data_IF_186406436273
#
_entry.id   IF_186406436273
#
_cell.length_a   1.000
_cell.length_b   1.000
_cell.length_c   1.000
_cell.angle_alpha   90.00
_cell.angle_beta   90.00
_cell.angle_gamma   90.00
#
_symmetry.space_group_name_H-M   'P 1'
#
loop_
_entity.id
_entity.type
_entity.pdbx_description
1 polymer ?
#
# COMPACT_ATOMS: atom_id res chain seq x y z
N UNK A 1 17.58 -2.79 12.03
CA UNK A 1 16.07 -2.46 11.32
C UNK A 1 15.50 -3.50 11.09
N UNK A 2 14.30 -3.78 11.00
CA UNK A 2 13.60 -5.18 10.76
C UNK A 2 12.48 -4.72 9.42
N UNK A 3 12.57 -5.98 8.22
CA UNK A 3 12.25 -5.25 7.00
C UNK A 3 11.40 -6.64 6.95
N UNK A 4 10.53 -6.98 6.24
CA UNK A 4 9.90 -8.31 6.66
C UNK A 4 9.11 -8.10 4.86
N UNK A 5 9.02 -9.25 4.37
CA UNK A 5 7.85 -9.23 2.87
C UNK A 5 7.23 -10.34 2.80
N UNK A 6 6.18 -10.44 2.45
CA UNK A 6 5.62 -11.64 1.74
C UNK A 6 5.89 -12.48 0.48
N UNK A 7 5.99 -13.65 0.21
CA UNK A 7 5.52 -14.33 -0.60
C UNK A 7 5.24 -13.52 -2.11
N UNK A 8 6.19 -13.00 -3.01
CA UNK A 8 6.55 -12.30 -4.28
C UNK A 8 5.84 -11.21 -4.04
N UNK A 9 6.09 -10.26 -2.96
CA UNK A 9 5.96 -8.94 -2.68
C UNK A 9 7.33 -7.94 -2.33
N UNK A 10 7.42 -6.79 -2.39
CA UNK A 10 8.57 -5.81 -2.09
C UNK A 10 9.22 -5.90 -0.57
N UNK A 11 10.06 -5.60 -0.16
CA UNK A 11 10.05 -5.42 1.21
C UNK A 11 9.86 -4.21 1.77
N UNK A 12 8.86 -4.12 3.08
CA UNK A 12 8.74 -3.23 3.66
C UNK A 12 8.97 -3.18 5.17
N UNK A 13 9.13 -1.52 5.54
CA UNK A 13 10.01 -1.63 7.03
C UNK A 13 8.98 -1.96 8.10
N UNK A 14 9.47 -2.60 9.28
CA UNK A 14 8.71 -2.16 10.69
C UNK A 14 10.09 -1.66 11.48
N UNK A 15 8.94 -0.74 11.63
CA UNK A 15 9.66 0.79 12.34
C UNK A 15 9.59 0.71 14.18
N UNK A 16 8.77 -0.35 14.60
CA UNK A 16 8.12 -0.99 15.91
C UNK A 16 7.36 -2.18 15.63
N UNK A 17 7.35 -2.65 17.03
CA UNK A 17 6.45 -3.72 17.26
C UNK A 17 4.96 -3.72 17.16
N UNK A 18 4.35 -4.00 16.71
CA UNK A 18 2.77 -3.76 16.37
C UNK A 18 2.33 -2.90 14.87
N UNK A 19 3.04 -2.38 14.86
CA UNK A 19 3.00 -1.65 13.38
C UNK A 19 2.44 -2.64 12.15
N UNK A 20 1.10 -2.12 12.11
CA UNK A 20 0.48 -2.15 10.32
C UNK A 20 1.19 -2.12 9.41
N UNK A 21 1.49 -3.35 8.18
CA UNK A 21 1.54 -2.50 7.18
C UNK A 21 0.75 -3.12 6.09
N UNK A 22 0.05 -2.38 5.24
CA UNK A 22 -1.05 -2.34 4.12
C UNK A 22 -0.51 -3.03 3.30
N UNK A 23 -0.75 -4.31 2.81
CA UNK A 23 -0.67 -5.04 1.44
C UNK A 23 -1.70 -5.54 0.73
N UNK A 24 -1.64 -4.83 -0.72
CA UNK A 24 -2.35 -5.36 -2.00
C UNK A 24 -1.64 -6.66 -2.85
N UNK A 25 -2.62 -8.03 -2.99
CA UNK A 25 -1.83 -8.70 -3.00
C UNK A 25 -2.96 -9.20 -4.71
N UNK A 26 -2.63 -9.20 -5.76
CA UNK A 26 -3.39 -9.80 -6.51
C UNK A 26 -3.35 -12.02 -6.61
N UNK A 27 -4.29 -12.33 -6.24
CA UNK A 27 -4.74 -13.56 -5.91
C UNK A 27 -5.40 -14.30 -7.51
N UNK A 28 -4.71 -15.02 -8.08
CA UNK A 28 -5.29 -16.11 -9.24
C UNK A 28 -6.83 -16.59 -8.89
N UNK A 29 -7.46 -16.26 -9.97
CA UNK A 29 -9.35 -16.28 -9.55
C UNK A 29 -9.96 -15.59 -8.75
N UNK A 30 -9.33 -14.67 -8.17
CA UNK A 30 -10.13 -14.14 -7.17
C UNK A 30 -10.04 -12.34 -7.13
N UNK A 31 -9.26 -12.03 -7.38
CA UNK A 31 -8.81 -10.75 -7.82
C UNK A 31 -7.80 -9.62 -6.53
N UNK A 32 -8.08 -8.93 -6.57
CA UNK A 32 -6.59 -7.82 -5.59
C UNK A 32 -7.59 -8.09 -4.27
N UNK A 33 -6.95 -9.14 -3.37
CA UNK A 33 -7.21 -8.64 -1.99
C UNK A 33 -6.11 -7.99 -0.99
N UNK A 34 -7.34 -6.99 -0.20
CA UNK A 34 -5.81 -6.23 0.83
C UNK A 34 -6.12 -6.46 2.07
N UNK A 35 -5.02 -6.57 2.61
CA UNK A 35 -4.43 -7.43 4.01
C UNK A 35 -3.78 -6.22 4.72
N UNK A 36 -3.70 -6.73 5.63
CA UNK A 36 -2.63 -6.09 6.95
C UNK A 36 -1.50 -6.99 7.63
N UNK A 37 -0.79 -6.72 7.50
CA UNK A 37 0.66 -7.09 8.28
C UNK A 37 0.92 -6.65 9.62
N UNK A 38 1.45 -7.19 10.36
CA UNK A 38 1.10 -6.83 12.23
C UNK A 38 2.69 -6.76 12.25
N UNK A 39 3.29 -6.17 12.04
CA UNK A 39 5.40 -5.91 12.50
C UNK A 39 5.45 -6.84 13.77
N UNK A 40 6.63 -7.88 13.62
CA UNK A 40 6.81 -8.63 14.87
C UNK A 40 7.72 -7.51 15.64
N UNK A 41 8.17 -7.70 17.21
CA UNK A 41 8.84 -7.74 17.64
C UNK A 41 10.49 -7.59 17.43
N UNK A 42 11.47 -6.53 16.92
CA UNK A 42 12.48 -6.51 16.14
C UNK A 42 13.41 -7.34 17.29
N UNK A 43 13.09 -7.01 18.34
CA UNK A 43 14.60 -7.38 19.20
C UNK A 43 13.74 -8.82 19.82
N UNK A 44 12.57 -9.53 19.77
CA UNK A 44 12.55 -11.09 19.83
C UNK A 44 12.60 -12.44 18.69
N UNK A 45 13.27 -11.57 17.57
CA UNK A 45 13.38 -12.04 15.95
C UNK A 45 15.26 -11.89 15.73
N UNK A 46 15.53 -10.69 16.18
CA UNK A 46 17.12 -10.76 15.47
C UNK A 46 17.83 -10.43 17.04
N UNK A 47 17.33 -9.98 18.16
CA UNK A 47 18.48 -9.79 19.23
C UNK A 47 18.54 -8.43 19.78
N UNK A 48 18.54 -7.67 20.54
CA UNK A 48 18.49 -6.56 20.60
C UNK A 48 19.98 -5.77 20.26
N UNK A 49 20.97 -6.43 19.89
CA UNK A 49 22.14 -5.55 19.47
C UNK A 49 22.05 -5.51 17.24
N UNK A 50 21.19 -5.95 17.13
CA UNK A 50 21.13 -6.08 15.63
C UNK A 50 19.79 -5.39 15.14
N UNK A 51 18.96 -4.20 16.11
CA UNK A 51 17.80 -3.80 15.90
C UNK A 51 17.77 -1.88 16.12
N UNK A 52 17.72 -1.87 15.28
CA UNK A 52 17.27 -0.20 15.45
C UNK A 52 17.22 0.14 16.64
N UNK A 53 16.45 1.72 17.26
CA UNK A 53 15.39 2.24 18.16
C UNK A 53 14.44 1.42 17.60
N UNK A 54 13.50 1.90 18.06
CA UNK A 54 11.89 1.66 17.57
C UNK A 54 11.57 2.98 17.22
N UNK A 55 10.99 3.51 16.32
CA UNK A 55 10.34 4.55 15.47
C UNK A 55 8.74 4.93 15.51
N UNK A 56 8.27 5.48 16.24
CA UNK A 56 6.40 5.61 15.91
C UNK A 56 6.57 6.50 14.47
N UNK A 57 5.73 5.89 13.39
CA UNK A 57 5.63 6.36 12.39
C UNK A 57 4.03 6.32 12.07
N UNK A 58 3.31 7.56 12.25
CA UNK A 58 1.97 7.94 11.73
C UNK A 58 0.90 7.78 10.36
N UNK A 59 1.99 8.16 9.59
CA UNK A 59 1.99 7.78 8.34
C UNK A 59 1.57 5.91 7.67
N UNK A 60 0.80 5.78 7.05
CA UNK A 60 -0.25 4.42 6.56
C UNK A 60 1.27 3.78 5.54
N UNK A 61 1.92 3.06 6.07
CA UNK A 61 3.06 1.74 5.56
C UNK A 61 2.38 1.06 4.64
N UNK A 62 2.95 0.65 3.69
CA UNK A 62 1.96 -0.21 2.73
C UNK A 62 2.24 -0.02 1.19
N UNK A 63 1.26 -0.55 0.42
CA UNK A 63 1.23 -0.46 -0.58
C UNK A 63 -0.01 0.86 -0.97
N UNK A 64 0.32 1.69 -1.72
CA UNK A 64 -0.66 2.85 -2.28
C UNK A 64 -2.06 2.39 -2.76
N UNK A 65 -2.49 3.34 -2.00
CA UNK A 65 -4.22 2.99 -2.38
C UNK A 65 -4.44 3.68 -3.41
N UNK A 66 -4.86 2.63 -4.10
CA UNK A 66 -5.46 3.06 -5.96
C UNK A 66 -6.67 4.25 -5.48
N UNK A 67 -6.35 5.15 -5.58
CA UNK A 67 -6.98 6.74 -5.62
C UNK A 67 -7.56 6.36 -7.17
N UNK A 68 -9.05 5.65 -7.46
CA UNK A 68 -9.41 6.12 -8.69
C UNK A 68 -9.84 7.82 -9.23
N UNK A 69 -8.75 7.94 -9.89
CA UNK A 69 -8.69 9.58 -9.70
C UNK A 69 -9.86 8.96 -11.26
N UNK A 70 -10.63 9.41 -11.12
CA UNK A 70 -11.77 10.05 -12.34
C UNK A 70 -11.38 11.05 -12.74
N UNK A 71 -10.31 10.98 -14.13
CA UNK A 71 -9.79 12.64 -14.33
C UNK A 71 -11.43 13.16 -15.07
N UNK A 72 -11.47 13.84 -14.83
CA UNK A 72 -12.62 14.86 -15.28
C UNK A 72 -12.44 15.36 -16.60
N UNK A 73 -11.43 14.97 -17.60
CA UNK A 73 -11.12 15.61 -18.69
C UNK A 73 -12.01 14.68 -19.97
N UNK A 74 -12.16 13.30 -19.37
CA UNK A 74 -12.90 12.73 -20.33
C UNK A 74 -13.96 12.61 -20.34
N UNK A 75 -15.11 13.42 -19.39
CA UNK A 75 -16.22 13.70 -19.81
C UNK A 75 -16.22 15.01 -20.63
N UNK A 76 -15.50 15.85 -20.24
CA UNK A 76 -15.05 17.33 -21.18
C UNK A 76 -15.63 16.73 -22.73
N UNK A 77 -15.17 16.40 -23.21
CA UNK A 77 -14.50 15.79 -24.36
C UNK A 77 -15.85 14.89 -25.03
N UNK A 78 -16.37 14.71 -24.22
CA UNK A 78 -17.83 13.80 -25.09
C UNK A 78 -19.00 14.41 -24.99
N UNK A 79 -18.89 15.58 -24.26
CA UNK A 79 -20.24 16.87 -23.95
C UNK A 79 -19.72 17.77 -25.41
N UNK A 80 -18.61 18.31 -25.40
CA UNK A 80 -18.14 19.33 -26.74
C UNK A 80 -18.66 18.76 -27.88
N UNK A 81 -18.20 17.09 -28.36
CA UNK A 81 -18.76 16.29 -29.76
C UNK A 81 -20.07 16.64 -29.99
N UNK A 82 -20.66 16.19 -28.63
CA UNK A 82 -22.25 16.03 -28.93
C UNK A 82 -23.20 17.31 -28.98
N UNK A 83 -22.40 18.57 -28.25
CA UNK A 83 -22.62 20.06 -28.85
C UNK A 83 -22.51 20.20 -30.46
N UNK A 84 -21.27 20.00 -30.80
CA UNK A 84 -20.71 20.31 -32.29
C UNK A 84 -21.59 19.33 -33.17
N UNK A 85 -22.27 18.49 -32.67
CA UNK A 85 -22.75 17.63 -34.18
C UNK A 85 -24.58 17.74 -34.17
N UNK A 86 -24.97 18.59 -32.79
CA UNK A 86 -26.44 19.21 -32.59
C UNK A 86 -27.12 21.03 -33.01
N UNK A 87 -25.41 21.21 -33.67
CA UNK A 87 -25.81 22.38 -34.33
C UNK A 87 -25.85 22.82 -35.60
#
# INVERSE_FOLDING_TARGET
MLFIKTQNSKFYPCYQGGQFIHVEKRVYGVGTVRTRIVCPSCTELCGKLFCAPEKIVTERIGDPTRNKSHSPIFIAISISVLMYHAL
#
